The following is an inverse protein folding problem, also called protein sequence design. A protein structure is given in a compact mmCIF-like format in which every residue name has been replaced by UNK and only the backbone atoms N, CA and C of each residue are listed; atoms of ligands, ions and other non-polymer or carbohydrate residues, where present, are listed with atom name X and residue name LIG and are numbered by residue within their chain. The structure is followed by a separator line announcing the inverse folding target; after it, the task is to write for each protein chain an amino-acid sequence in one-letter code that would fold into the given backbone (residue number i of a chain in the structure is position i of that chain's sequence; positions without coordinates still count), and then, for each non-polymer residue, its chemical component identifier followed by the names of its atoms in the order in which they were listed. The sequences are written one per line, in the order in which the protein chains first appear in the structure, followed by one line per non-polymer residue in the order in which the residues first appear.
data_IF_823362703730
#
_entry.id   IF_823362703730
#
_cell.length_a   1.000
_cell.length_b   1.000
_cell.length_c   1.000
_cell.angle_alpha   90.00
_cell.angle_beta   90.00
_cell.angle_gamma   90.00
#
_symmetry.space_group_name_H-M   'P 1'
#
loop_
_entity.id
_entity.type
_entity.pdbx_description
1 polymer ?
#
# COMPACT_ATOMS: atom_id res chain seq x y z
N UNK A 1 2.51 -25.99 -32.28
CA UNK A 1 1.34 -24.39 -32.36
C UNK A 1 1.15 -25.02 -30.85
N UNK A 2 1.81 -23.91 -30.12
CA UNK A 2 1.96 -23.53 -28.53
C UNK A 2 0.64 -22.99 -27.97
N UNK A 3 -0.30 -23.87 -27.59
CA UNK A 3 -1.42 -22.92 -27.24
C UNK A 3 -1.06 -22.19 -26.10
N UNK A 4 -1.11 -20.61 -26.52
CA UNK A 4 -0.44 -19.15 -25.96
C UNK A 4 -0.95 -18.96 -24.40
N UNK A 5 -1.54 -20.30 -23.27
CA UNK A 5 -1.69 -20.44 -22.01
C UNK A 5 -0.51 -19.90 -21.47
N UNK A 6 -0.05 -18.73 -20.85
CA UNK A 6 0.60 -18.51 -19.41
C UNK A 6 -0.33 -19.07 -18.39
N UNK A 7 0.77 -19.93 -17.28
CA UNK A 7 -0.07 -19.62 -16.21
C UNK A 7 0.16 -18.43 -15.32
N UNK A 8 -1.10 -17.91 -15.01
CA UNK A 8 -1.09 -16.12 -13.91
C UNK A 8 -2.32 -16.67 -12.93
N UNK A 9 -1.99 -15.85 -12.38
CA UNK A 9 -2.80 -15.95 -10.97
C UNK A 9 -4.09 -15.16 -11.52
N UNK A 10 -5.26 -15.52 -11.28
CA UNK A 10 -6.64 -15.45 -11.59
C UNK A 10 -6.75 -14.02 -10.59
N UNK A 11 -6.77 -12.33 -11.41
CA UNK A 11 -6.87 -11.50 -10.18
C UNK A 11 -8.23 -11.40 -9.85
N UNK A 12 -8.77 -11.18 -8.44
CA UNK A 12 -10.23 -10.46 -8.53
C UNK A 12 -10.35 -8.96 -9.49
N UNK A 13 -11.44 -9.04 -10.36
CA UNK A 13 -11.12 -7.83 -10.74
C UNK A 13 -12.53 -7.29 -10.69
N UNK A 14 -12.11 -6.02 -10.14
CA UNK A 14 -13.52 -5.16 -9.70
C UNK A 14 -15.17 -5.16 -10.81
N UNK A 15 -16.20 -5.24 -10.26
CA UNK A 15 -17.58 -5.51 -11.17
C UNK A 15 -17.23 -4.43 -12.31
N UNK A 16 -17.22 -3.29 -11.76
CA UNK A 16 -16.94 -2.07 -12.99
C UNK A 16 -15.98 -1.78 -13.45
N UNK A 17 -16.21 -1.18 -14.66
CA UNK A 17 -15.24 -0.84 -15.76
C UNK A 17 -15.40 0.91 -15.58
N UNK A 18 -14.33 1.65 -15.17
CA UNK A 18 -14.52 3.21 -15.08
C UNK A 18 -14.92 3.88 -16.07
N UNK A 19 -14.91 4.51 -16.55
CA UNK A 19 -15.42 5.79 -17.78
C UNK A 19 -14.07 5.94 -17.99
N UNK A 20 -14.08 6.08 -19.33
CA UNK A 20 -12.73 5.46 -20.23
C UNK A 20 -12.21 6.69 -19.76
N UNK A 21 -13.31 7.90 -20.23
CA UNK A 21 -12.52 9.83 -20.30
C UNK A 21 -12.14 10.29 -18.55
N UNK A 22 -12.88 10.10 -17.66
CA UNK A 22 -12.25 9.95 -16.20
C UNK A 22 -10.66 9.20 -16.43
N UNK A 23 -10.54 8.04 -16.53
CA UNK A 23 -9.42 7.12 -16.05
C UNK A 23 -8.36 8.30 -16.96
N UNK A 24 -8.72 8.25 -18.30
CA UNK A 24 -7.29 8.83 -19.27
C UNK A 24 -6.86 10.51 -18.63
N UNK A 25 -8.19 10.96 -18.24
CA UNK A 25 -8.09 12.65 -17.83
C UNK A 25 -7.76 12.42 -16.29
N UNK A 26 -7.42 11.14 -15.42
CA UNK A 26 -7.06 10.99 -14.25
C UNK A 26 -5.42 10.40 -14.23
N UNK A 27 -5.17 9.65 -15.20
CA UNK A 27 -4.06 8.58 -15.44
C UNK A 27 -2.89 10.09 -16.11
N UNK A 28 -3.52 11.04 -16.82
CA UNK A 28 -2.75 12.26 -17.49
C UNK A 28 -2.08 12.86 -16.02
N UNK A 29 -3.10 13.56 -15.43
CA UNK A 29 -3.26 14.05 -14.12
C UNK A 29 -2.02 13.35 -12.79
N UNK A 30 -1.90 12.09 -13.25
CA UNK A 30 -0.78 11.62 -12.13
C UNK A 30 0.53 11.51 -13.46
N UNK A 31 0.23 11.43 -14.18
CA UNK A 31 1.78 11.60 -14.87
C UNK A 31 2.41 13.05 -14.78
N UNK A 32 1.05 13.84 -14.65
CA UNK A 32 1.52 15.48 -14.60
C UNK A 32 2.57 15.60 -12.94
N UNK A 33 2.12 14.95 -12.15
CA UNK A 33 2.22 15.03 -10.61
C UNK A 33 3.31 14.39 -10.24
N UNK A 34 3.97 13.15 -11.20
CA UNK A 34 5.10 12.15 -10.98
C UNK A 34 6.12 12.95 -11.97
N UNK A 35 5.96 14.02 -13.11
CA UNK A 35 6.99 14.69 -13.61
C UNK A 35 7.27 15.74 -12.54
N UNK A 36 6.34 16.67 -11.97
CA UNK A 36 6.78 17.53 -11.10
C UNK A 36 7.44 16.98 -9.84
N UNK A 37 7.50 15.79 -9.26
CA UNK A 37 7.92 15.06 -8.42
C UNK A 37 9.44 14.39 -8.88
N UNK A 38 9.63 13.89 -10.06
CA UNK A 38 10.51 13.97 -10.66
C UNK A 38 11.67 15.39 -10.83
N UNK A 39 10.90 15.92 -10.88
CA UNK A 39 12.05 17.43 -11.28
C UNK A 39 11.93 18.33 -9.82
N UNK A 40 11.71 17.84 -8.84
CA UNK A 40 11.94 18.03 -7.68
C UNK A 40 11.06 19.32 -7.31
N UNK A 41 9.55 19.70 -7.76
CA UNK A 41 8.81 20.45 -7.29
C UNK A 41 8.11 20.16 -6.31
N UNK A 42 7.88 19.19 -6.17
CA UNK A 42 6.52 18.72 -5.40
C UNK A 42 7.08 17.31 -4.64
N UNK A 43 6.54 16.85 -3.34
CA UNK A 43 6.89 15.43 -2.98
C UNK A 43 6.07 14.63 -2.96
N UNK A 44 6.06 13.16 -3.71
CA UNK A 44 4.57 12.56 -4.18
C UNK A 44 4.32 11.21 -3.36
N UNK A 45 3.64 11.22 -2.37
CA UNK A 45 3.63 9.91 -1.66
C UNK A 45 2.25 8.93 -2.17
N UNK A 46 2.43 7.39 -2.29
CA UNK A 46 1.54 6.52 -2.54
C UNK A 46 1.02 6.19 -0.96
N UNK A 47 0.11 6.28 -0.73
CA UNK A 47 -0.60 5.79 0.11
C UNK A 47 -2.00 4.37 -0.06
N UNK A 48 -1.83 3.43 1.17
CA UNK A 48 -2.58 2.31 0.89
C UNK A 48 -2.50 1.52 2.02
N UNK A 49 -3.80 0.86 2.35
CA UNK A 49 -4.23 -0.09 3.67
C UNK A 49 -3.93 -1.56 3.28
N UNK A 50 -2.98 -2.13 4.03
CA UNK A 50 -2.61 -3.51 3.86
C UNK A 50 -2.97 -4.19 5.44
N UNK A 51 -3.17 -5.69 5.42
CA UNK A 51 -3.05 -6.71 6.59
C UNK A 51 -2.07 -7.80 6.75
N UNK A 52 -1.83 -8.09 7.16
CA UNK A 52 -1.20 -9.25 7.75
C UNK A 52 -1.68 -10.09 8.58
N UNK A 53 -2.06 -11.61 8.34
CA UNK A 53 -2.79 -12.45 9.60
C UNK A 53 -1.99 -13.44 9.69
N UNK A 54 -1.82 -13.94 11.13
CA UNK A 54 -1.04 -15.16 11.33
C UNK A 54 -1.38 -16.53 10.57
N UNK A 55 -2.75 -16.33 10.06
CA UNK A 55 -3.18 -17.63 9.51
C UNK A 55 -2.52 -17.05 8.12
N UNK A 56 -1.34 -17.42 7.89
CA UNK A 56 -0.25 -16.91 6.49
C UNK A 56 -0.86 -17.41 5.26
N UNK A 57 -0.56 -17.08 4.17
CA UNK A 57 -0.80 -17.72 3.22
C UNK A 57 0.06 -19.11 3.33
N UNK A 58 -0.71 -20.39 2.95
CA UNK A 58 -0.57 -21.48 3.06
C UNK A 58 0.53 -21.49 1.98
N UNK A 59 2.14 -22.02 2.40
CA UNK A 59 3.14 -21.91 1.94
C UNK A 59 2.72 -23.08 1.23
N UNK A 60 2.94 -23.98 -0.44
CA UNK A 60 3.64 -24.44 -1.07
C UNK A 60 4.52 -24.99 -0.76
N UNK A 61 4.76 -26.68 -0.64
CA UNK A 61 5.94 -27.58 -0.02
C UNK A 61 5.58 -28.49 -0.51
N UNK A 62 7.12 -28.97 -0.98
CA UNK A 62 6.97 -30.81 -1.43
C UNK A 62 7.07 -30.78 0.58
N UNK A 63 6.18 -32.38 0.45
CA UNK A 63 5.98 -32.82 1.63
C UNK A 63 6.73 -34.77 1.19
N UNK A 64 7.83 -35.44 2.44
CA UNK A 64 7.58 -36.52 1.76
C UNK A 64 6.43 -37.36 2.66
N UNK A 65 6.58 -38.69 2.45
CA UNK A 65 5.16 -39.14 2.91
C UNK A 65 4.95 -39.70 4.83
N UNK A 66 6.32 -39.74 5.15
CA UNK A 66 7.12 -39.55 6.66
C UNK A 66 6.43 -38.02 7.21
N UNK A 67 6.17 -36.93 6.34
CA UNK A 67 6.49 -35.59 6.95
C UNK A 67 4.69 -35.49 7.63
N UNK A 68 4.86 -34.80 8.60
CA UNK A 68 3.49 -34.65 9.39
C UNK A 68 3.40 -32.83 9.44
N UNK A 69 3.68 -32.09 8.12
CA UNK A 69 3.30 -30.64 8.10
C UNK A 69 1.98 -29.87 8.42
N UNK A 70 2.22 -29.28 9.25
CA UNK A 70 0.85 -28.83 9.22
C UNK A 70 0.64 -27.85 9.85
N UNK A 71 -0.02 -26.40 9.56
CA UNK A 71 -0.07 -25.39 10.08
C UNK A 71 -1.79 -25.56 11.20
N UNK A 72 -1.44 -25.60 12.32
CA UNK A 72 -2.73 -25.59 13.37
C UNK A 72 -3.86 -24.21 12.99
N UNK A 73 -4.54 -24.34 13.07
CA UNK A 73 -5.58 -23.44 12.83
C UNK A 73 -6.05 -22.83 14.42
N UNK A 74 -5.37 -21.60 13.97
CA UNK A 74 -5.77 -20.48 15.48
C UNK A 74 -6.63 -19.33 15.26
N UNK A 75 -7.04 -18.96 15.82
CA UNK A 75 -7.86 -17.29 15.96
C UNK A 75 -6.53 -16.18 15.64
N UNK A 76 -6.68 -16.31 13.91
CA UNK A 76 -5.78 -15.35 12.96
C UNK A 76 -5.56 -14.01 13.68
N UNK A 77 -4.53 -13.92 14.30
CA UNK A 77 -4.33 -12.06 14.90
C UNK A 77 -3.65 -11.49 13.41
N UNK A 78 -4.57 -10.28 13.22
CA UNK A 78 -4.30 -9.25 12.09
C UNK A 78 -3.50 -8.18 12.68
N UNK A 79 -2.29 -7.75 11.90
CA UNK A 79 -1.87 -6.12 12.26
C UNK A 79 -2.62 -5.24 10.82
N UNK A 80 -3.09 -4.70 10.95
CA UNK A 80 -3.56 -3.49 9.86
C UNK A 80 -2.11 -2.65 9.95
N UNK A 81 -2.52 -2.52 8.40
CA UNK A 81 -1.00 -1.48 8.29
C UNK A 81 -1.57 -0.47 7.37
N UNK A 82 -1.32 0.89 7.80
CA UNK A 82 -1.91 2.00 6.67
C UNK A 82 0.26 2.81 6.47
N UNK A 83 0.12 2.93 5.50
CA UNK A 83 1.39 3.75 4.59
C UNK A 83 1.34 4.22 3.57
N UNK A 84 2.18 5.33 3.68
CA UNK A 84 2.94 5.47 2.34
C UNK A 84 4.19 5.67 1.79
N UNK A 85 4.33 5.58 0.57
CA UNK A 85 5.58 5.41 0.20
C UNK A 85 6.13 6.24 -1.10
N UNK A 86 6.78 7.29 -1.17
CA UNK A 86 7.70 7.79 -2.41
C UNK A 86 8.52 6.91 -3.02
N UNK A 87 8.62 7.33 -4.42
CA UNK A 87 9.70 7.12 -5.27
C UNK A 87 10.81 6.93 -5.02
N UNK A 88 11.60 7.77 -3.54
CA UNK A 88 12.68 7.06 -3.04
C UNK A 88 12.90 6.24 -2.07
N UNK A 89 12.27 5.75 -1.64
CA UNK A 89 11.68 4.25 -1.08
C UNK A 89 11.62 5.34 0.57
N UNK A 90 10.84 6.60 0.71
CA UNK A 90 10.63 7.10 2.13
C UNK A 90 9.16 6.57 2.46
N UNK A 91 9.59 5.71 3.61
CA UNK A 91 8.31 4.96 3.69
C UNK A 91 7.62 5.71 5.10
N UNK A 92 6.27 6.13 5.19
CA UNK A 92 5.46 6.60 6.30
C UNK A 92 4.51 6.33 6.78
N UNK A 93 3.91 5.50 8.32
CA UNK A 93 3.02 4.80 8.58
C UNK A 93 2.53 4.40 9.51
N UNK A 94 1.42 3.47 10.17
CA UNK A 94 1.55 3.33 11.40
C UNK A 94 0.87 2.14 11.12
N UNK A 95 0.76 0.80 12.16
CA UNK A 95 0.10 -0.20 12.60
C UNK A 95 -0.61 -0.29 13.46
N UNK A 96 -1.40 -0.97 13.16
CA UNK A 96 -2.56 -1.06 14.48
C UNK A 96 -3.04 -2.49 14.23
N UNK A 97 -3.24 -3.04 15.78
CA UNK A 97 -3.97 -4.08 15.52
C UNK A 97 -5.55 -3.92 15.30
N UNK A 98 -6.34 -3.01 15.87
CA UNK A 98 -7.87 -2.75 15.58
C UNK A 98 -7.79 -2.40 14.07
N UNK A 99 -9.26 -2.14 13.86
CA UNK A 99 -9.39 -1.75 12.20
C UNK A 99 -8.89 -0.72 12.35
N UNK A 100 -8.71 -0.20 10.81
CA UNK A 100 -8.05 1.48 10.54
C UNK A 100 -9.64 1.97 10.19
N UNK A 101 -9.84 3.17 10.99
CA UNK A 101 -11.18 3.90 10.53
C UNK A 101 -10.65 5.14 9.98
N UNK A 102 -11.19 5.55 9.53
CA UNK A 102 -11.40 7.14 8.87
C UNK A 102 -10.31 8.01 9.61
N UNK A 103 -10.86 8.01 11.12
CA UNK A 103 -10.32 8.90 12.29
C UNK A 103 -9.39 8.82 11.97
N UNK A 104 -8.67 7.83 12.90
CA UNK A 104 -7.04 7.61 12.34
C UNK A 104 -6.52 7.70 11.12
N UNK A 105 -6.92 7.48 10.52
CA UNK A 105 -6.25 7.95 8.61
C UNK A 105 -6.16 9.39 8.58
N UNK A 106 -7.48 10.37 9.35
CA UNK A 106 -7.23 11.53 9.51
C UNK A 106 -6.38 12.37 10.21
N UNK A 107 -6.33 11.90 11.36
CA UNK A 107 -5.60 12.36 12.52
C UNK A 107 -4.07 11.83 12.29
N UNK A 108 -3.46 10.87 11.47
CA UNK A 108 -2.07 11.11 10.73
C UNK A 108 -2.06 12.05 9.83
N UNK A 109 -2.96 11.78 9.25
CA UNK A 109 -2.38 12.82 7.75
C UNK A 109 -2.73 14.56 8.16
N UNK A 110 -3.35 14.78 9.33
CA UNK A 110 -3.87 16.24 10.00
C UNK A 110 -2.22 16.18 10.61
N UNK A 111 -1.10 15.33 11.30
CA UNK A 111 -0.42 15.46 11.94
C UNK A 111 0.74 15.38 10.94
N UNK A 112 0.72 14.36 9.84
CA UNK A 112 1.93 14.95 8.93
C UNK A 112 1.93 15.76 8.45
N UNK A 113 0.44 16.44 8.02
CA UNK A 113 0.68 17.80 7.49
C UNK A 113 1.27 19.42 8.09
N UNK A 114 1.33 18.77 9.22
CA UNK A 114 1.94 19.60 10.06
C UNK A 114 3.70 19.64 9.61
N UNK A 115 4.53 18.36 9.06
CA UNK A 115 5.76 18.39 9.11
C UNK A 115 6.08 18.95 7.69
N UNK A 116 5.00 19.17 6.79
CA UNK A 116 5.55 19.46 5.50
C UNK A 116 6.29 20.58 4.88
N UNK A 117 7.12 20.62 4.47
CA UNK A 117 7.78 21.87 4.32
C UNK A 117 7.90 22.13 2.89
N UNK A 118 7.34 21.38 2.16
CA UNK A 118 7.00 21.24 0.05
C UNK A 118 5.77 20.98 0.16
N UNK A 119 5.11 21.90 -1.03
CA UNK A 119 4.26 21.11 -1.55
C UNK A 119 3.57 19.53 -1.80
N UNK A 120 3.28 18.44 -1.13
CA UNK A 120 3.16 17.32 -0.64
C UNK A 120 1.74 16.52 -1.51
N UNK A 121 2.22 15.87 -2.23
CA UNK A 121 0.75 15.30 -3.08
C UNK A 121 0.86 13.64 -2.46
N UNK A 122 -0.71 13.26 -2.10
CA UNK A 122 -0.52 12.02 -1.06
C UNK A 122 -1.35 11.48 -2.55
N UNK A 123 -1.30 10.43 -2.74
CA UNK A 123 -2.09 9.64 -4.30
C UNK A 123 -2.86 8.80 -3.05
N UNK A 124 -3.87 8.63 -3.09
CA UNK A 124 -5.18 7.75 -2.29
C UNK A 124 -5.95 6.72 -3.37
N UNK A 125 -6.38 5.40 -2.87
CA UNK A 125 -6.86 4.75 -3.63
C UNK A 125 -8.70 5.74 -3.30
N UNK A 126 -9.61 4.72 -4.13
CA UNK A 126 -10.81 5.30 -3.50
C UNK A 126 -11.89 4.67 -2.68
N UNK A 127 -11.77 4.28 -1.55
CA UNK A 127 -11.94 3.19 -0.32
C UNK A 127 -12.65 4.17 0.12
N UNK A 128 -13.99 3.75 1.13
CA UNK A 128 -14.65 4.48 1.79
C UNK A 128 -13.97 5.54 3.01
N UNK A 129 -12.81 4.81 3.33
CA UNK A 129 -12.22 5.27 4.46
C UNK A 129 -11.42 6.80 4.09
N UNK A 130 -11.18 7.07 3.06
CA UNK A 130 -11.11 7.81 2.43
C UNK A 130 -11.54 8.96 2.14
N UNK A 131 -13.17 8.86 2.21
CA UNK A 131 -14.44 9.34 1.80
C UNK A 131 -15.51 9.87 2.70
N UNK A 132 -14.44 9.85 3.76
CA UNK A 132 -15.65 10.74 4.81
C UNK A 132 -15.29 12.20 4.88
N UNK A 133 -16.96 12.42 5.65
CA UNK A 133 -17.20 14.10 5.84
C UNK A 133 -15.64 14.84 6.07
N UNK A 134 -14.88 14.30 7.11
CA UNK A 134 -14.15 14.63 8.06
C UNK A 134 -12.87 14.84 7.01
N UNK A 135 -12.45 14.04 5.94
CA UNK A 135 -11.66 14.51 5.16
C UNK A 135 -11.54 15.47 4.24
N UNK A 136 -13.19 15.79 3.74
CA UNK A 136 -13.82 16.72 3.19
C UNK A 136 -13.55 18.17 3.78
N UNK A 137 -13.69 18.34 5.23
CA UNK A 137 -13.61 19.60 5.79
C UNK A 137 -12.30 19.90 5.88
N UNK A 138 -11.42 18.41 6.66
CA UNK A 138 -10.04 19.44 6.60
C UNK A 138 -9.02 19.32 5.44
N UNK A 139 -9.81 18.80 4.10
CA UNK A 139 -8.74 18.99 3.04
C UNK A 139 -8.61 20.73 3.00
N UNK A 140 -9.25 21.45 2.91
CA UNK A 140 -9.23 23.15 2.84
C UNK A 140 -7.67 22.97 3.82
N UNK A 141 -8.31 23.12 4.64
CA UNK A 141 -6.73 22.81 5.94
C UNK A 141 -5.66 22.21 5.28
N UNK A 142 -5.63 21.31 5.15
CA UNK A 142 -4.77 20.37 4.59
C UNK A 142 -3.70 21.13 3.52
N UNK A 143 -4.29 21.96 2.36
CA UNK A 143 -4.12 22.08 1.03
C UNK A 143 -3.61 24.24 1.53
N UNK A 144 -4.00 24.50 2.54
CA UNK A 144 -3.40 25.34 3.09
C UNK A 144 -1.87 25.38 4.07
N UNK A 145 -2.17 24.03 4.47
CA UNK A 145 -0.39 23.67 4.82
C UNK A 145 0.47 22.75 3.81
N UNK A 146 -0.05 22.78 2.62
CA UNK A 146 0.65 22.25 1.35
C UNK A 146 0.49 20.77 1.10
N UNK A 147 -0.39 20.09 2.17
CA UNK A 147 -0.57 18.90 1.75
C UNK A 147 -1.60 18.92 0.82
N UNK A 148 -1.84 17.97 -0.33
CA UNK A 148 -2.76 17.72 -1.32
C UNK A 148 -3.02 16.19 -1.22
N UNK A 149 -4.74 16.13 -1.57
CA UNK A 149 -4.63 14.70 -1.91
C UNK A 149 -5.59 14.20 -3.59
N UNK A 150 -4.62 13.48 -3.78
CA UNK A 150 -5.01 13.14 -5.20
C UNK A 150 -5.61 11.26 -5.20
N UNK A 151 -6.58 11.49 -5.88
CA UNK A 151 -7.90 10.24 -5.55
C UNK A 151 -7.41 9.29 -7.07
N UNK A 152 -6.76 8.20 -7.26
CA UNK A 152 -6.57 7.58 -8.52
C UNK A 152 -7.35 7.44 -9.11
N UNK A 153 -7.71 6.81 -10.09
CA UNK A 153 -9.03 6.06 -10.81
C UNK A 153 -9.69 4.92 -10.36
N UNK A 154 -10.67 4.98 -10.47
CA UNK A 154 -11.36 3.87 -9.65
C UNK A 154 -10.77 2.25 -10.48
N UNK A 155 -10.40 1.66 -9.26
CA UNK A 155 -10.06 0.13 -10.46
C UNK A 155 -9.08 0.39 -10.43
N UNK A 156 -7.81 0.63 -10.08
CA UNK A 156 -5.99 1.15 -10.52
C UNK A 156 -5.49 0.59 -9.93
N UNK A 157 -5.68 -0.23 -9.25
CA UNK A 157 -4.78 -0.93 -8.20
C UNK A 157 -3.24 -1.07 -8.87
N UNK A 158 -3.06 -1.03 -10.28
CA UNK A 158 -1.84 -1.29 -10.77
C UNK A 158 -0.45 0.62 -10.62
N UNK A 159 -1.80 1.20 -10.60
CA UNK A 159 -0.78 2.52 -10.41
C UNK A 159 -0.64 3.18 -8.73
N UNK A 160 -0.67 2.23 -7.87
CA UNK A 160 -0.67 2.51 -6.80
C UNK A 160 0.78 1.41 -6.30
N UNK A 161 1.84 2.39 -5.67
CA UNK A 161 3.27 2.32 -5.54
C UNK A 161 3.63 1.31 -4.36
N UNK A 162 2.32 1.86 -3.40
CA UNK A 162 2.25 1.21 -1.93
C UNK A 162 1.95 -0.77 -2.13
N UNK A 163 0.81 -0.94 -3.31
CA UNK A 163 0.77 -2.67 -3.53
C UNK A 163 2.01 -2.80 -3.90
N UNK A 164 3.17 -2.50 -4.53
CA UNK A 164 4.89 -2.84 -4.56
C UNK A 164 4.89 -3.38 -3.82
N UNK A 165 5.14 -2.25 -2.74
CA UNK A 165 5.31 -2.73 -1.24
C UNK A 165 5.07 -3.88 -0.46
N UNK A 166 3.57 -4.13 -0.63
CA UNK A 166 3.00 -5.07 0.24
C UNK A 166 2.92 -6.11 -0.14
N UNK A 167 3.49 -6.18 -1.52
CA UNK A 167 3.88 -7.55 -2.44
C UNK A 167 4.85 -8.34 -2.26
N UNK A 168 6.10 -6.98 -2.10
CA UNK A 168 7.69 -7.47 -1.85
C UNK A 168 7.41 -7.82 -0.33
N UNK A 169 6.82 -7.05 0.68
CA UNK A 169 7.05 -7.35 2.13
C UNK A 169 6.33 -8.81 2.66
N UNK A 170 4.98 -9.18 1.73
CA UNK A 170 4.20 -10.20 1.92
C UNK A 170 5.27 -11.40 1.15
N UNK A 171 6.02 -11.33 0.32
CA UNK A 171 6.58 -12.35 -0.46
C UNK A 171 8.17 -12.55 -0.37
N UNK A 172 8.45 -11.49 0.08
CA UNK A 172 10.09 -11.62 0.14
C UNK A 172 10.79 -11.08 1.88
N UNK A 173 9.70 -10.22 2.73
CA UNK A 173 10.83 -9.80 3.96
C UNK A 173 10.10 -10.48 4.67
N UNK A 174 8.77 -11.27 4.66
CA UNK A 174 7.78 -11.87 6.06
C UNK A 174 8.38 -13.68 5.32
N UNK A 175 8.93 -14.45 6.52
CA UNK A 175 9.40 -15.61 5.83
C UNK A 175 8.14 -16.83 6.51
N UNK A 176 7.92 -17.76 6.39
CA UNK A 176 6.83 -18.67 6.47
C UNK A 176 7.16 -19.01 8.06
N UNK A 177 8.39 -19.01 8.73
CA UNK A 177 8.49 -18.86 10.42
C UNK A 177 8.00 -17.53 11.42
N UNK A 178 8.13 -16.77 10.33
CA UNK A 178 7.46 -15.58 11.31
C UNK A 178 6.22 -15.42 11.45
N UNK A 179 5.20 -16.33 11.26
CA UNK A 179 3.58 -16.59 11.47
C UNK A 179 3.69 -17.80 12.31
N UNK A 180 4.90 -17.73 12.83
CA UNK A 180 4.67 -18.99 14.05
C UNK A 180 3.85 -18.23 15.22
N UNK A 181 3.83 -17.29 15.44
CA UNK A 181 3.20 -16.23 16.86
C UNK A 181 3.13 -15.10 16.08
N UNK A 182 1.92 -14.50 17.03
CA UNK A 182 1.41 -13.15 16.40
C UNK A 182 2.62 -11.98 16.73
N UNK A 183 3.43 -11.81 17.67
CA UNK A 183 4.20 -11.46 18.61
C UNK A 183 5.69 -10.94 17.21
N UNK A 184 5.67 -12.08 17.06
CA UNK A 184 7.00 -12.43 15.83
C UNK A 184 6.72 -11.76 14.48
N UNK A 185 5.41 -12.05 13.95
CA UNK A 185 4.92 -11.91 12.82
C UNK A 185 4.64 -9.69 12.74
N UNK A 186 4.23 -9.48 13.98
CA UNK A 186 4.83 -8.02 14.34
C UNK A 186 5.90 -7.01 14.27
N UNK A 187 6.73 -7.70 15.03
CA UNK A 187 7.88 -7.72 15.25
C UNK A 187 8.87 -7.63 13.93
N UNK A 188 8.08 -8.35 13.02
CA UNK A 188 9.07 -8.60 11.91
C UNK A 188 8.42 -7.70 10.88
N UNK A 189 7.06 -7.28 10.54
CA UNK A 189 6.19 -6.67 10.02
C UNK A 189 7.42 -5.11 10.49
N UNK A 190 6.78 -4.45 11.26
CA UNK A 190 7.63 -3.46 12.18
C UNK A 190 8.95 -2.84 11.46
N UNK A 191 10.40 -3.95 12.07
CA UNK A 191 11.19 -3.83 11.50
C UNK A 191 11.21 -4.24 10.06
N UNK A 192 10.63 -4.72 8.90
CA UNK A 192 10.81 -4.29 7.79
C UNK A 192 9.98 -3.04 6.99
N UNK A 193 9.10 -2.61 7.76
CA UNK A 193 8.82 -1.42 7.48
C UNK A 193 9.84 -0.41 7.83
N UNK A 194 10.23 -0.26 8.89
CA UNK A 194 11.51 0.70 9.20
C UNK A 194 12.68 0.92 8.36
N UNK A 195 12.59 -0.51 8.04
CA UNK A 195 13.62 -0.93 7.00
C UNK A 195 13.69 -0.54 5.14
N UNK A 196 12.50 -0.23 5.32
CA UNK A 196 12.20 0.77 4.04
C UNK A 196 13.06 2.03 3.75
N UNK A 197 13.75 1.90 2.38
CA UNK A 197 14.62 3.12 2.23
C UNK A 197 15.68 3.07 2.92
N UNK A 198 16.25 2.67 4.13
CA UNK A 198 17.47 2.54 4.25
C UNK A 198 18.53 0.83 3.97
N UNK A 199 17.81 -0.19 4.48
CA UNK A 199 18.27 -1.15 3.50
C UNK A 199 17.63 -1.88 3.18
N UNK A 200 16.06 -2.40 2.79
CA UNK A 200 15.33 -2.29 1.77
C UNK A 200 14.90 -1.21 0.79
N UNK A 201 15.66 -1.03 -0.14
CA UNK A 201 15.29 -0.76 -2.01
C UNK A 201 14.17 -1.30 -2.45
N UNK A 202 13.38 -0.87 -2.73
CA UNK A 202 12.27 -1.55 -3.64
C UNK A 202 12.52 -0.35 -5.38
N UNK A 203 13.20 -1.70 -6.10
CA UNK A 203 12.51 -0.39 -7.27
C UNK A 203 11.74 -0.64 -8.11
N UNK A 204 11.42 0.61 -7.69
CA UNK A 204 9.65 1.18 -7.84
C UNK A 204 10.11 1.59 -9.97
N UNK A 205 9.26 0.85 -10.70
CA UNK A 205 9.46 0.98 -12.13
C UNK A 205 9.28 2.29 -12.57
N UNK A 206 10.18 3.06 -12.95
CA UNK A 206 9.50 4.28 -13.58
C UNK A 206 8.50 3.78 -14.97
N UNK A 207 7.47 4.31 -14.60
CA UNK A 207 6.08 4.36 -15.74
C UNK A 207 6.60 5.04 -16.68
N UNK A 208 7.92 4.92 -17.68
CA UNK A 208 8.18 5.28 -18.98
C UNK A 208 6.90 5.67 -19.99
N UNK A 209 6.99 6.29 -20.25
CA UNK A 209 5.66 7.63 -21.16
C UNK A 209 5.36 6.56 -22.51
#
# INVERSE_FOLDING_TARGET
MSLGARYKRIRKRPRGVPSPQLYAYKTEKLQELEHLNINGKIDLYYADESHVCTEGYVPYGWQFRNEDVYIPSQKAQRVNIFGMIDRNNRYHGFTTTESIDADKVVEYLDTFSLNIKKDTFIVLDNASVHRNKKIKELRELWEKRGLFLFYLPPYSPHLNLAETLWRIMKTKWIRPQDYASSDNLFYTVNRALAAVGDTLGIKLKHNAA
#
